data_IF_210130524471
#
_entry.id   IF_210130524471
#
_cell.length_a   1.000
_cell.length_b   1.000
_cell.length_c   1.000
_cell.angle_alpha   90.00
_cell.angle_beta   90.00
_cell.angle_gamma   90.00
#
_symmetry.space_group_name_H-M   'P 1'
#
loop_
_entity.id
_entity.type
_entity.pdbx_description
1 polymer ?
#
# COMPACT_ATOMS: atom_id res chain seq x y z
N UNK A 1 9.66 -30.26 1.11
CA UNK A 1 9.77 -28.66 0.64
C UNK A 1 11.15 -28.40 -0.18
N UNK A 2 11.88 -28.85 0.07
CA UNK A 2 13.09 -28.75 -0.85
C UNK A 2 13.12 -28.38 -2.91
N UNK A 3 12.04 -29.51 -2.67
CA UNK A 3 11.48 -29.10 -4.07
C UNK A 3 10.57 -28.55 -4.85
N UNK A 4 9.92 -27.75 -3.39
CA UNK A 4 9.14 -26.47 -3.48
C UNK A 4 9.83 -25.33 -4.19
N UNK A 5 10.75 -25.26 -3.07
CA UNK A 5 12.10 -24.20 -3.16
C UNK A 5 12.60 -23.63 -4.81
N UNK A 6 13.30 -25.14 -5.08
CA UNK A 6 13.71 -25.20 -6.40
C UNK A 6 12.82 -24.25 -7.15
N UNK A 7 11.15 -25.35 -7.42
CA UNK A 7 10.28 -25.05 -8.05
C UNK A 7 9.99 -23.55 -8.51
N UNK A 8 10.09 -22.92 -6.75
CA UNK A 8 9.63 -21.60 -7.06
C UNK A 8 11.32 -20.57 -7.18
N UNK A 9 12.37 -21.19 -7.08
CA UNK A 9 13.32 -20.68 -7.53
C UNK A 9 13.28 -20.12 -8.86
N UNK A 10 12.87 -21.40 -9.80
CA UNK A 10 12.97 -21.27 -11.26
C UNK A 10 11.77 -20.21 -11.85
N UNK A 11 10.62 -20.33 -10.81
CA UNK A 11 9.91 -19.42 -11.54
C UNK A 11 10.17 -17.89 -11.63
N UNK A 12 11.13 -17.60 -10.84
CA UNK A 12 11.53 -16.16 -10.30
C UNK A 12 12.27 -16.04 -10.98
N UNK A 13 13.71 -17.19 -11.73
CA UNK A 13 14.94 -16.42 -12.77
C UNK A 13 14.82 -15.80 -13.26
N UNK A 14 13.60 -15.83 -14.44
CA UNK A 14 13.18 -14.92 -15.41
C UNK A 14 12.82 -13.09 -15.05
N UNK A 15 11.95 -13.11 -14.06
CA UNK A 15 11.93 -12.01 -13.31
C UNK A 15 13.19 -11.51 -12.91
N UNK A 16 13.87 -12.03 -12.03
CA UNK A 16 15.31 -11.61 -11.71
C UNK A 16 16.02 -10.78 -12.49
N UNK A 17 16.50 -12.19 -13.64
CA UNK A 17 17.03 -11.70 -14.83
C UNK A 17 16.85 -9.80 -16.01
N UNK A 18 15.66 -10.50 -15.68
CA UNK A 18 14.93 -8.96 -16.60
C UNK A 18 14.95 -7.90 -15.44
N UNK A 19 14.80 -8.14 -14.07
CA UNK A 19 14.85 -6.59 -13.35
C UNK A 19 16.41 -6.61 -13.44
N UNK A 20 17.54 -7.07 -12.59
CA UNK A 20 18.91 -7.04 -13.48
C UNK A 20 19.09 -6.39 -14.38
N UNK A 21 19.29 -6.79 -15.71
CA UNK A 21 19.61 -6.37 -16.86
C UNK A 21 18.94 -4.78 -17.43
N UNK A 22 17.86 -4.80 -16.32
CA UNK A 22 17.22 -3.71 -16.89
C UNK A 22 18.02 -2.48 -16.06
N UNK A 23 18.14 -2.73 -14.90
CA UNK A 23 19.01 -1.93 -13.68
C UNK A 23 20.52 -1.76 -14.34
N UNK A 24 20.89 -2.53 -14.88
CA UNK A 24 22.23 -2.54 -15.23
C UNK A 24 22.74 -1.21 -16.76
N UNK A 25 21.66 -2.14 -17.16
CA UNK A 25 21.45 -1.18 -18.41
C UNK A 25 21.23 0.25 -18.40
N UNK A 26 20.33 0.70 -16.95
CA UNK A 26 20.18 2.26 -16.71
C UNK A 26 21.41 2.53 -16.11
N UNK A 27 22.33 2.29 -15.27
CA UNK A 27 23.16 2.26 -14.37
C UNK A 27 23.92 2.50 -16.01
N UNK A 28 24.41 2.14 -16.99
CA UNK A 28 25.40 2.31 -18.58
C UNK A 28 25.18 3.13 -19.00
N UNK A 29 23.69 3.57 -19.39
CA UNK A 29 23.37 4.71 -19.99
C UNK A 29 23.38 6.13 -18.91
N UNK A 30 23.39 5.94 -17.52
CA UNK A 30 23.91 6.79 -16.81
C UNK A 30 25.31 6.83 -16.56
N UNK A 31 26.63 6.09 -16.99
CA UNK A 31 27.75 6.00 -16.77
C UNK A 31 28.07 5.72 -15.36
N UNK A 32 26.94 5.22 -14.70
CA UNK A 32 27.31 4.51 -13.46
C UNK A 32 27.96 3.11 -13.05
N UNK A 33 29.24 3.77 -12.83
CA UNK A 33 30.86 2.21 -12.95
C UNK A 33 30.50 1.67 -11.32
N UNK A 34 29.17 1.36 -10.71
CA UNK A 34 29.18 0.74 -9.14
C UNK A 34 28.84 -0.06 -9.53
N UNK A 35 29.08 -1.54 -8.32
CA UNK A 35 28.89 -2.80 -8.36
C UNK A 35 27.20 -3.39 -7.67
N UNK A 36 26.55 -3.76 -9.03
CA UNK A 36 25.02 -3.85 -8.67
C UNK A 36 25.03 -4.65 -7.40
N UNK A 37 24.58 -4.42 -6.11
CA UNK A 37 24.08 -5.72 -5.15
C UNK A 37 22.56 -5.43 -5.22
N UNK A 38 22.30 -6.51 -4.46
CA UNK A 38 20.65 -6.89 -4.27
C UNK A 38 20.81 -7.15 -2.55
N UNK A 39 19.38 -6.79 -2.20
CA UNK A 39 19.55 -7.02 -0.64
C UNK A 39 18.33 -8.62 -1.00
N UNK A 40 18.99 -9.52 -0.13
CA UNK A 40 18.09 -10.55 0.69
C UNK A 40 16.92 -10.21 1.42
N UNK A 41 16.28 -11.46 1.51
CA UNK A 41 15.43 -11.16 2.55
C UNK A 41 15.67 -11.18 4.26
N UNK A 42 16.65 -11.90 4.57
CA UNK A 42 17.38 -11.89 6.11
C UNK A 42 18.05 -10.43 6.13
N UNK A 43 17.97 -9.23 4.85
CA UNK A 43 18.76 -8.16 5.07
C UNK A 43 20.13 -8.26 4.68
N UNK A 44 20.81 -9.02 4.17
CA UNK A 44 22.12 -9.10 3.63
C UNK A 44 22.53 -8.97 1.97
N UNK A 45 23.88 -8.63 1.84
CA UNK A 45 23.72 -8.33 0.27
C UNK A 45 24.67 -9.08 -0.33
N UNK A 46 24.10 -9.28 -1.42
CA UNK A 46 24.74 -10.36 -2.93
C UNK A 46 24.62 -9.33 -3.92
N UNK A 47 25.64 -10.54 -4.47
CA UNK A 47 26.11 -10.00 -6.04
C UNK A 47 24.75 -9.87 -6.94
N UNK A 48 24.24 -9.31 -8.13
CA UNK A 48 23.66 -9.56 -9.19
C UNK A 48 23.60 -10.95 -9.58
N UNK A 49 24.76 -11.24 -9.82
CA UNK A 49 25.62 -12.78 -10.34
C UNK A 49 24.55 -13.50 -9.59
N UNK A 50 25.16 -13.54 -8.13
CA UNK A 50 24.50 -14.66 -7.33
C UNK A 50 22.84 -14.52 -6.67
N UNK A 51 22.31 -13.71 -7.03
CA UNK A 51 21.04 -13.18 -7.07
C UNK A 51 20.31 -13.75 -8.55
N UNK A 52 21.08 -13.88 -9.48
CA UNK A 52 20.41 -14.79 -10.66
C UNK A 52 20.31 -16.48 -10.32
N UNK A 53 21.21 -16.95 -9.66
CA UNK A 53 21.35 -18.34 -9.39
C UNK A 53 20.54 -18.99 -8.30
N UNK A 54 19.89 -17.96 -7.46
CA UNK A 54 19.76 -18.15 -6.30
C UNK A 54 18.42 -16.77 -6.00
N UNK A 55 17.69 -16.78 -6.95
CA UNK A 55 16.24 -15.68 -7.18
C UNK A 55 15.27 -15.78 -5.81
N UNK A 56 14.96 -17.20 -5.00
CA UNK A 56 14.38 -17.43 -4.09
C UNK A 56 14.77 -16.29 -3.06
N UNK A 57 16.39 -15.96 -2.95
CA UNK A 57 16.75 -15.51 -1.61
C UNK A 57 16.29 -14.14 -0.95
N UNK A 58 15.94 -13.53 -2.71
CA UNK A 58 15.38 -11.73 -2.69
C UNK A 58 14.62 -11.81 -2.05
N UNK A 59 13.45 -12.77 -2.13
CA UNK A 59 11.92 -12.73 -1.70
C UNK A 59 12.15 -12.16 -0.29
N UNK A 60 11.14 -10.81 0.05
CA UNK A 60 10.93 -10.23 0.64
C UNK A 60 11.99 -8.79 1.24
N UNK A 61 12.98 -8.77 -0.17
CA UNK A 61 13.95 -7.78 -0.34
C UNK A 61 13.89 -6.71 0.41
N UNK A 62 12.60 -6.05 -0.18
CA UNK A 62 11.68 -4.68 0.12
C UNK A 62 11.70 -4.84 1.79
N UNK A 63 11.08 -4.94 2.40
CA UNK A 63 10.92 -5.05 3.26
C UNK A 63 12.31 -5.00 4.61
N UNK A 64 12.98 -6.18 3.73
CA UNK A 64 14.41 -5.82 4.32
C UNK A 64 15.41 -4.85 4.43
N UNK A 65 15.50 -4.10 2.97
CA UNK A 65 16.36 -3.76 3.04
C UNK A 65 15.51 -1.97 3.93
N UNK A 66 14.08 -1.93 4.08
CA UNK A 66 13.73 -0.96 5.08
C UNK A 66 14.16 -1.05 6.34
N UNK A 67 14.04 -2.36 7.11
CA UNK A 67 14.32 -2.86 8.36
C UNK A 67 16.20 -2.28 8.59
N UNK A 68 17.06 -2.28 7.45
CA UNK A 68 18.38 -2.07 7.40
C UNK A 68 18.37 -1.49 7.38
N UNK A 69 18.00 0.10 6.90
CA UNK A 69 18.24 1.38 6.51
C UNK A 69 17.66 1.91 7.42
N UNK A 70 16.95 1.58 8.34
CA UNK A 70 16.54 2.34 9.69
C UNK A 70 17.29 1.90 10.32
N UNK A 71 17.82 0.88 10.94
CA UNK A 71 18.98 0.59 11.77
C UNK A 71 20.08 1.27 11.49
N UNK A 72 20.19 1.77 10.16
CA UNK A 72 21.20 2.33 9.76
C UNK A 72 21.38 4.47 10.09
N UNK A 73 20.01 4.75 9.82
CA UNK A 73 19.74 6.26 10.26
C UNK A 73 19.72 5.81 11.59
N UNK A 74 18.67 4.80 12.29
CA UNK A 74 18.20 5.20 13.52
C UNK A 74 19.12 3.34 14.80
N UNK A 75 21.00 3.97 15.20
CA UNK A 75 21.06 2.96 15.74
C UNK A 75 20.25 2.44 16.80
N UNK A 76 20.06 1.32 17.02
CA UNK A 76 19.18 0.93 18.35
C UNK A 76 19.25 -0.68 18.68
N UNK A 77 19.13 -0.67 19.95
CA UNK A 77 19.24 -2.17 20.59
C UNK A 77 17.31 -2.51 20.21
N UNK A 78 16.91 -2.15 20.50
CA UNK A 78 15.29 -2.83 20.35
C UNK A 78 14.29 -1.51 19.49
N UNK A 79 13.77 -1.98 18.36
CA UNK A 79 12.35 -0.80 18.10
C UNK A 79 12.06 -1.83 16.92
N UNK A 80 10.31 -0.36 17.13
CA UNK A 80 9.50 -1.18 15.85
C UNK A 80 9.48 -0.41 14.99
N UNK A 81 10.14 -0.77 13.67
CA UNK A 81 10.27 -0.46 12.11
C UNK A 81 8.64 -0.49 11.61
N UNK A 82 7.83 0.58 10.98
CA UNK A 82 6.50 0.50 10.40
C UNK A 82 7.13 1.46 9.14
N UNK A 83 6.70 0.66 8.32
CA UNK A 83 7.08 0.86 7.18
C UNK A 83 5.76 1.13 6.05
N UNK A 84 5.14 2.42 5.55
CA UNK A 84 3.90 2.61 5.41
C UNK A 84 3.93 3.15 4.11
N UNK A 85 4.07 1.90 3.40
CA UNK A 85 3.83 2.31 1.79
C UNK A 85 2.69 3.01 1.02
N UNK A 86 2.58 2.99 -0.66
CA UNK A 86 1.59 2.98 -0.83
C UNK A 86 0.34 2.12 -0.48
N UNK A 87 0.38 0.74 -0.71
CA UNK A 87 -0.30 -0.15 -0.89
C UNK A 87 -0.48 -1.36 0.73
N UNK A 88 0.56 -1.50 1.34
CA UNK A 88 1.09 -2.09 2.44
C UNK A 88 1.70 -0.66 3.88
N UNK A 89 1.39 -1.42 4.71
CA UNK A 89 2.32 -1.07 5.86
C UNK A 89 2.27 -2.15 6.56
N UNK A 90 4.02 -2.57 6.57
CA UNK A 90 5.12 -3.45 6.75
C UNK A 90 5.80 -3.34 8.12
N UNK A 91 5.51 -4.12 9.21
CA UNK A 91 6.05 -3.63 10.48
C UNK A 91 6.89 -5.01 10.35
N UNK A 92 8.07 -4.77 10.97
CA UNK A 92 9.46 -5.26 11.57
C UNK A 92 9.71 -5.05 13.40
N UNK A 93 10.37 -6.08 13.84
CA UNK A 93 10.49 -5.66 14.86
C UNK A 93 12.37 -5.81 14.76
N UNK A 94 12.93 -5.03 15.66
CA UNK A 94 14.20 -5.12 16.25
C UNK A 94 14.40 -5.63 17.08
N UNK A 95 15.52 -6.55 17.41
CA UNK A 95 16.02 -6.84 18.90
C UNK A 95 17.05 -7.04 18.79
N UNK A 96 17.88 -6.33 20.35
CA UNK A 96 19.75 -6.88 20.28
C UNK A 96 20.15 -5.97 19.01
N UNK A 97 19.62 -5.09 18.39
CA UNK A 97 20.38 -4.24 17.46
C UNK A 97 20.16 -4.88 15.99
N UNK A 98 19.73 -6.44 15.88
CA UNK A 98 19.55 -6.74 14.77
C UNK A 98 17.72 -7.29 14.31
N UNK A 99 17.72 -6.89 13.16
CA UNK A 99 15.77 -7.85 12.71
C UNK A 99 15.61 -8.90 12.93
N UNK A 100 14.57 -9.41 13.62
CA UNK A 100 14.06 -10.26 14.29
C UNK A 100 13.52 -11.53 13.07
N UNK A 101 14.63 -12.26 12.99
CA UNK A 101 14.03 -13.05 11.78
C UNK A 101 12.94 -14.19 12.00
N UNK A 102 12.36 -14.87 10.61
CA UNK A 102 11.09 -16.21 10.74
C UNK A 102 11.73 -16.67 11.30
N UNK A 103 11.15 -17.52 12.27
CA UNK A 103 11.56 -19.04 12.75
C UNK A 103 11.09 -20.56 11.40
N UNK A 104 10.08 -19.83 10.95
CA UNK A 104 9.24 -20.94 10.04
C UNK A 104 9.30 -20.46 8.35
N UNK A 105 9.40 -21.41 7.52
CA UNK A 105 9.67 -20.78 6.11
C UNK A 105 8.21 -19.74 5.89
N UNK A 106 8.83 -18.76 5.28
CA UNK A 106 8.01 -17.41 5.08
C UNK A 106 6.81 -18.14 4.17
N UNK A 107 5.82 -17.34 4.61
CA UNK A 107 4.83 -17.47 3.36
C UNK A 107 4.11 -16.75 2.90
N UNK A 108 4.48 -17.29 1.40
CA UNK A 108 4.50 -16.44 -0.36
C UNK A 108 3.55 -16.75 -0.64
N UNK A 109 2.70 -16.39 -0.69
CA UNK A 109 1.04 -16.72 -1.52
C UNK A 109 0.80 -18.09 -0.50
N UNK A 110 0.26 -19.14 -1.28
CA UNK A 110 0.04 -20.58 -0.93
C UNK A 110 1.74 -21.57 -0.52
N UNK A 111 2.72 -21.02 -0.71
CA UNK A 111 4.17 -21.42 -0.86
C UNK A 111 5.06 -20.82 0.56
N UNK A 112 5.37 -22.03 0.91
CA UNK A 112 6.17 -21.56 2.10
C UNK A 112 7.92 -22.61 1.67
N UNK A 113 8.79 -20.92 0.65
CA UNK A 113 10.03 -21.56 0.54
C UNK A 113 11.29 -21.87 1.45
N UNK A 114 11.73 -22.33 1.97
CA UNK A 114 12.58 -22.83 2.95
C UNK A 114 13.99 -21.41 2.87
N UNK A 115 13.49 -20.18 2.98
CA UNK A 115 14.83 -19.15 2.51
C UNK A 115 14.39 -18.26 4.15
N UNK A 116 15.82 -18.21 4.71
CA UNK A 116 15.33 -16.75 5.83
C UNK A 116 14.76 -15.30 5.37
N UNK A 117 14.42 -14.70 6.10
CA UNK A 117 13.66 -13.48 5.94
C UNK A 117 13.54 -13.34 7.19
N UNK A 118 13.58 -11.56 7.38
CA UNK A 118 13.03 -10.85 8.62
C UNK A 118 11.79 -11.07 8.43
N UNK A 119 11.29 -11.03 9.97
CA UNK A 119 9.88 -11.56 10.40
C UNK A 119 8.88 -10.24 10.37
N UNK A 120 8.12 -10.00 8.78
CA UNK A 120 7.28 -8.79 8.95
C UNK A 120 6.03 -9.76 8.82
N UNK A 121 5.22 -8.22 9.39
CA UNK A 121 3.60 -8.35 9.57
C UNK A 121 2.89 -7.46 8.89
N UNK A 122 2.82 -7.92 7.52
CA UNK A 122 2.12 -6.89 6.27
C UNK A 122 0.40 -6.66 6.16
N UNK A 123 -0.26 -5.29 6.43
CA UNK A 123 -1.24 -5.14 6.50
C UNK A 123 -1.33 -4.17 5.21
N UNK A 124 -2.47 -4.70 4.64
CA UNK A 124 -3.36 -4.24 3.09
C UNK A 124 -3.65 -2.62 3.36
N UNK A 125 -2.92 -1.71 3.75
CA UNK A 125 -3.32 -0.44 4.29
C UNK A 125 -1.94 0.23 3.95
N UNK A 126 -2.04 1.18 3.04
CA UNK A 126 -0.86 1.88 2.76
C UNK A 126 -1.89 3.75 1.71
N UNK A 127 -1.25 4.61 1.93
CA UNK A 127 -1.23 5.67 1.55
C UNK A 127 -2.14 6.07 0.61
N UNK A 128 -1.98 5.24 -0.59
CA UNK A 128 -2.38 4.65 -1.57
C UNK A 128 -3.79 3.94 -2.27
N UNK A 129 -4.18 4.02 -0.84
CA UNK A 129 -5.81 2.93 -0.34
C UNK A 129 -6.84 3.17 -0.57
N UNK A 130 -7.38 2.80 -1.15
CA UNK A 130 -9.21 3.42 -1.89
C UNK A 130 -9.83 3.41 -0.53
N UNK A 131 -10.29 4.77 -0.45
CA UNK A 131 -11.25 4.77 0.55
C UNK A 131 -12.39 4.73 -0.02
N UNK A 132 -13.29 3.74 0.59
CA UNK A 132 -14.80 3.27 0.03
C UNK A 132 -16.06 2.66 0.86
N UNK A 133 -16.78 2.46 0.56
CA UNK A 133 -17.75 1.76 1.46
C UNK A 133 -17.80 0.13 1.42
N UNK A 134 -18.21 -0.48 2.33
CA UNK A 134 -18.51 -1.29 2.11
C UNK A 134 -19.52 -2.25 3.46
N UNK A 135 -21.04 -2.06 2.71
CA UNK A 135 -21.92 -2.30 2.88
C UNK A 135 -22.26 -1.54 4.67
N UNK A 136 -22.58 -2.82 5.55
CA UNK A 136 -23.16 -2.68 6.47
C UNK A 136 -21.49 -2.68 7.93
N UNK A 137 -20.14 -2.40 6.90
CA UNK A 137 -19.33 -2.39 7.68
C UNK A 137 -18.57 -0.91 7.86
N UNK A 138 -19.81 0.12 6.77
CA UNK A 138 -19.80 1.51 6.71
C UNK A 138 -18.15 1.73 5.95
N UNK A 139 -17.18 2.68 6.75
CA UNK A 139 -15.86 2.99 5.65
C UNK A 139 -15.07 1.98 5.50
N UNK A 140 -14.86 1.79 4.01
CA UNK A 140 -13.28 0.86 4.35
C UNK A 140 -12.18 1.15 3.69
N UNK A 141 -11.09 0.87 3.97
CA UNK A 141 -9.71 1.55 3.35
C UNK A 141 -9.18 0.47 3.44
N UNK A 142 -8.83 0.60 1.89
CA UNK A 142 -8.03 -0.66 1.09
C UNK A 142 -9.09 -2.03 0.57
N UNK A 143 -8.58 -3.04 0.51
CA UNK A 143 -6.75 -3.28 -0.13
C UNK A 143 -6.20 -2.74 -1.72
N UNK A 144 -7.49 -2.53 -2.43
CA UNK A 144 -6.73 -2.07 -3.53
C UNK A 144 -6.52 -0.63 -3.83
N UNK A 145 -4.98 -0.75 -4.60
CA UNK A 145 -4.74 0.65 -4.54
C UNK A 145 -5.16 1.69 -5.68
N UNK A 146 -5.17 3.05 -5.73
CA UNK A 146 -5.52 3.61 -6.26
C UNK A 146 -4.12 4.99 -6.50
N UNK A 147 -4.36 5.74 -7.61
CA UNK A 147 -3.44 7.21 -7.27
C UNK A 147 -4.25 7.95 -7.00
N UNK A 148 -4.00 8.27 -5.55
CA UNK A 148 -4.26 9.73 -5.01
C UNK A 148 -4.77 10.59 -5.73
N UNK A 149 -5.67 10.87 -5.75
CA UNK A 149 -6.43 12.41 -6.45
C UNK A 149 -5.23 13.97 -6.20
N UNK A 150 -4.87 14.04 -5.12
CA UNK A 150 -3.99 15.26 -5.10
C UNK A 150 -2.75 15.17 -5.97
N UNK A 151 -1.81 13.60 -5.98
CA UNK A 151 -1.31 13.04 -7.09
C UNK A 151 -1.31 13.05 -8.54
N UNK A 152 -2.56 12.74 -8.77
CA UNK A 152 -2.92 12.94 -10.08
C UNK A 152 -3.47 14.09 -10.52
N UNK A 153 -3.61 15.38 -9.91
CA UNK A 153 -3.91 16.87 -10.19
C UNK A 153 -2.42 17.44 -10.00
N UNK A 154 -1.45 16.77 -9.52
CA UNK A 154 -0.12 17.81 -9.32
C UNK A 154 0.98 16.93 -10.33
N UNK A 155 0.62 15.43 -11.28
CA UNK A 155 1.07 15.47 -12.56
C UNK A 155 0.53 15.92 -13.32
N UNK A 156 -1.31 16.38 -13.27
CA UNK A 156 -1.42 16.50 -14.87
C UNK A 156 -2.79 17.72 -14.26
N UNK A 157 -2.24 18.92 -14.05
CA UNK A 157 -2.69 19.99 -13.56
C UNK A 157 -4.30 20.34 -14.65
N UNK A 158 -4.08 20.17 -16.04
CA UNK A 158 -5.01 20.25 -17.05
C UNK A 158 -6.36 19.33 -16.08
N UNK A 159 -6.14 18.02 -15.26
CA UNK A 159 -7.11 17.37 -15.14
C UNK A 159 -8.16 18.78 -14.44
N UNK A 160 -7.60 19.23 -13.53
CA UNK A 160 -8.77 20.36 -12.51
C UNK A 160 -9.91 20.61 -13.08
N UNK A 161 -9.73 21.23 -13.96
CA UNK A 161 -11.50 21.50 -14.69
C UNK A 161 -12.37 20.04 -14.78
N UNK A 162 -12.40 19.29 -14.78
CA UNK A 162 -12.93 17.85 -14.93
C UNK A 162 -13.12 17.34 -13.24
N UNK A 163 -12.64 17.65 -13.05
CA UNK A 163 -12.71 17.57 -10.86
C UNK A 163 -13.30 18.60 -10.51
N UNK A 164 -13.06 19.96 -10.82
CA UNK A 164 -13.95 21.02 -10.26
C UNK A 164 -15.50 20.57 -11.16
N UNK A 165 -15.42 20.21 -12.32
CA UNK A 165 -16.69 19.74 -12.80
C UNK A 165 -17.55 19.10 -11.92
N UNK A 166 -17.20 17.87 -11.69
CA UNK A 166 -17.11 16.64 -11.16
C UNK A 166 -17.88 17.35 -9.72
N UNK A 167 -17.15 18.32 -8.86
CA UNK A 167 -17.84 18.50 -7.46
C UNK A 167 -18.98 19.65 -7.82
N UNK A 168 -19.40 19.85 -8.70
CA UNK A 168 -20.70 20.72 -9.41
C UNK A 168 -21.65 19.57 -9.71
N UNK A 169 -21.69 18.91 -10.36
CA UNK A 169 -22.56 17.36 -10.45
C UNK A 169 -23.04 16.57 -9.53
N UNK A 170 -24.07 15.81 -10.13
CA UNK A 170 -24.80 14.80 -8.90
C UNK A 170 -23.72 13.74 -8.86
N UNK A 171 -22.95 13.24 -8.54
CA UNK A 171 -22.09 12.34 -7.72
C UNK A 171 -22.73 10.70 -8.28
N UNK A 172 -22.31 9.91 -8.43
CA UNK A 172 -22.22 8.55 -9.45
C UNK A 172 -21.18 7.44 -8.46
N UNK A 173 -21.61 6.50 -8.56
CA UNK A 173 -20.58 5.64 -8.66
C UNK A 173 -19.24 5.21 -9.05
N UNK A 174 -18.94 6.09 -10.18
CA UNK A 174 -17.87 6.47 -10.59
C UNK A 174 -17.42 8.11 -10.36
N UNK A 175 -17.96 8.63 -9.71
CA UNK A 175 -17.23 10.01 -8.94
C UNK A 175 -15.97 9.89 -8.18
N UNK A 176 -14.68 10.99 -8.98
CA UNK A 176 -13.28 10.83 -8.39
C UNK A 176 -12.59 9.38 -9.01
N UNK A 177 -13.37 9.37 -10.22
CA UNK A 177 -12.52 8.14 -10.95
C UNK A 177 -12.15 8.64 -12.40
N UNK A 178 -10.48 8.27 -12.61
CA UNK A 178 -9.67 8.93 -13.44
C UNK A 178 -9.17 7.13 -14.07
N UNK A 179 -8.94 7.21 -15.20
CA UNK A 179 -8.07 5.82 -15.07
C UNK A 179 -6.56 6.75 -16.00
N UNK A 180 -5.77 5.61 -15.16
CA UNK A 180 -4.51 6.52 -15.80
C UNK A 180 -3.45 5.42 -15.90
N UNK A 181 -2.59 5.82 -17.16
CA UNK A 181 -1.62 4.65 -17.94
C UNK A 181 -0.77 4.50 -17.11
N UNK A 182 -0.35 3.33 -17.20
CA UNK A 182 0.49 2.44 -16.36
C UNK A 182 2.11 2.19 -17.96
N UNK A 183 3.51 2.33 -17.78
CA UNK A 183 3.84 2.16 -18.29
C UNK A 183 3.62 0.18 -19.14
N UNK A 184 3.75 -0.20 -20.37
CA UNK A 184 3.85 -1.26 -20.65
C UNK A 184 4.76 -1.90 -21.55
N UNK A 185 4.84 -2.49 -21.56
CA UNK A 185 6.53 -3.28 -22.25
C UNK A 185 5.90 -3.67 -23.58
N UNK A 186 6.54 -3.87 -25.08
CA UNK A 186 5.98 -4.00 -26.24
C UNK A 186 5.30 -5.26 -26.08
N UNK A 187 5.85 -6.32 -25.65
CA UNK A 187 5.41 -7.49 -25.56
C UNK A 187 4.17 -7.55 -24.89
N UNK A 188 4.13 -6.67 -23.68
CA UNK A 188 2.32 -6.50 -23.41
C UNK A 188 1.54 -6.10 -24.20
N UNK A 189 1.56 -5.17 -25.04
CA UNK A 189 1.55 -4.25 -25.90
C UNK A 189 0.89 -5.19 -27.13
N UNK A 190 1.75 -6.21 -27.21
CA UNK A 190 1.29 -7.15 -28.64
C UNK A 190 0.12 -7.86 -28.14
N UNK A 191 0.22 -8.50 -26.66
CA UNK A 191 -1.12 -9.75 -26.33
C UNK A 191 -1.94 -8.98 -26.38
N UNK A 192 -2.30 -7.45 -25.96
CA UNK A 192 -3.64 -7.00 -26.05
C UNK A 192 -4.86 -7.21 -27.07
N UNK A 193 -5.77 -7.52 -27.04
CA UNK A 193 -6.75 -7.13 -27.88
C UNK A 193 -7.21 -6.09 -28.89
N UNK A 194 -7.91 -6.34 -29.71
CA UNK A 194 -7.50 -4.93 -30.37
C UNK A 194 -8.43 -3.66 -30.19
N UNK A 195 -9.71 -3.74 -29.12
CA UNK A 195 -10.30 -3.28 -28.54
C UNK A 195 -9.55 -2.47 -27.38
N UNK A 196 -8.46 -3.27 -26.83
CA UNK A 196 -7.70 -2.64 -25.62
C UNK A 196 -6.20 -2.34 -26.12
N UNK A 197 -6.06 -2.74 -27.68
CA UNK A 197 -4.82 -1.77 -27.87
C UNK A 197 -5.57 -0.39 -28.18
N UNK A 198 -7.13 0.04 -28.88
CA UNK A 198 -7.29 1.24 -29.50
C UNK A 198 -7.45 2.13 -28.18
N UNK A 199 -7.78 1.16 -26.71
CA UNK A 199 -8.12 1.95 -25.61
C UNK A 199 -7.08 2.28 -24.81
N UNK A 200 -5.59 1.52 -25.30
CA UNK A 200 -4.62 1.69 -24.14
C UNK A 200 -3.60 2.86 -25.14
N UNK A 201 -4.33 2.84 -26.54
CA UNK A 201 -3.31 4.33 -27.34
C UNK A 201 -4.49 5.96 -27.01
N UNK A 202 -5.35 5.59 -26.81
CA UNK A 202 -6.26 6.67 -25.90
C UNK A 202 -5.94 6.91 -24.67
N UNK A 203 -5.44 6.06 -23.88
CA UNK A 203 -4.99 6.63 -22.27
C UNK A 203 -3.07 6.96 -22.39
N UNK A 204 -2.72 6.40 -23.29
CA UNK A 204 -1.27 6.67 -23.41
C UNK A 204 -1.43 8.42 -23.48
N UNK A 205 -2.24 9.07 -24.37
CA UNK A 205 -2.26 10.53 -24.45
C UNK A 205 -2.46 11.20 -23.10
N UNK A 206 -2.63 10.22 -22.42
CA UNK A 206 -3.03 10.79 -20.65
C UNK A 206 -4.59 10.27 -19.80
N UNK A 207 -4.61 10.73 -18.59
CA UNK A 207 -5.46 10.27 -18.08
C UNK A 207 -7.01 10.32 -17.94
N UNK A 208 -8.00 9.37 -18.45
CA UNK A 208 -9.36 9.36 -19.17
C UNK A 208 -9.98 10.20 -17.14
N UNK A 209 -11.23 10.71 -17.62
CA UNK A 209 -12.18 10.88 -16.70
C UNK A 209 -13.49 9.76 -17.10
N UNK A 210 -13.45 8.95 -16.25
CA UNK A 210 -14.50 7.64 -16.72
C UNK A 210 -16.25 8.36 -15.69
N UNK A 211 -16.18 9.43 -15.04
CA UNK A 211 -17.51 9.60 -14.45
C UNK A 211 -18.42 10.05 -15.76
N UNK A 212 -17.44 10.68 -16.99
CA UNK A 212 -17.82 11.51 -18.43
C UNK A 212 -18.09 10.33 -18.97
N UNK A 213 -16.85 9.61 -19.36
CA UNK A 213 -17.14 8.33 -20.50
C UNK A 213 -17.73 7.38 -20.31
N UNK A 214 -18.33 7.06 -18.75
CA UNK A 214 -19.12 5.85 -18.48
C UNK A 214 -20.42 5.99 -19.38
N UNK A 215 -21.01 7.00 -19.62
CA UNK A 215 -22.20 7.28 -20.21
C UNK A 215 -22.55 7.30 -21.57
N UNK A 216 -21.18 7.57 -22.28
CA UNK A 216 -21.15 8.30 -23.80
C UNK A 216 -20.67 7.14 -24.79
N UNK A 217 -19.51 6.39 -23.83
CA UNK A 217 -18.83 5.35 -24.43
C UNK A 217 -18.19 3.87 -23.58
N UNK A 218 -19.05 3.18 -23.74
CA UNK A 218 -19.19 1.46 -22.90
C UNK A 218 -18.09 0.81 -23.33
N UNK A 219 -17.95 0.70 -24.59
CA UNK A 219 -16.63 -0.35 -25.06
C UNK A 219 -15.67 0.52 -24.73
N UNK A 220 -14.52 1.54 -24.55
CA UNK A 220 -13.67 2.06 -24.10
C UNK A 220 -13.52 1.84 -22.31
N UNK A 221 -15.07 2.18 -21.65
CA UNK A 221 -14.72 1.81 -20.46
C UNK A 221 -14.51 0.06 -20.23
N UNK A 222 -15.14 -0.79 -20.87
CA UNK A 222 -15.08 -2.10 -20.43
C UNK A 222 -13.52 -2.22 -21.04
N UNK A 223 -12.56 -2.01 -21.85
CA UNK A 223 -11.50 -1.92 -22.26
C UNK A 223 -10.55 -1.66 -21.17
N UNK A 224 -10.98 -0.16 -20.93
CA UNK A 224 -10.07 0.27 -19.55
C UNK A 224 -9.70 -0.71 -18.48
N UNK A 225 -11.18 -1.18 -18.33
CA UNK A 225 -11.61 -1.91 -16.89
C UNK A 225 -10.14 -3.56 -17.09
N UNK A 226 -10.53 -4.39 -18.41
CA UNK A 226 -9.47 -5.20 -18.99
C UNK A 226 -7.59 -4.65 -18.65
N UNK A 227 -7.31 -3.01 -19.39
CA UNK A 227 -6.15 -2.87 -19.22
C UNK A 227 -5.64 -2.87 -17.36
N UNK A 228 -6.49 -2.21 -16.92
CA UNK A 228 -6.77 -2.21 -15.08
C UNK A 228 -6.55 -3.71 -14.48
N UNK A 229 -6.86 -4.48 -14.60
CA UNK A 229 -6.89 -6.18 -14.24
C UNK A 229 -5.48 -6.61 -15.19
N UNK A 230 -5.04 -6.26 -16.30
CA UNK A 230 -3.97 -6.41 -16.78
C UNK A 230 -2.70 -5.97 -15.93
N UNK A 231 -2.93 -4.95 -15.27
CA UNK A 231 -1.94 -3.93 -14.74
C UNK A 231 -1.28 -3.18 -15.72
N UNK A 232 -2.08 -2.59 -16.81
CA UNK A 232 -1.87 -1.50 -17.82
C UNK A 232 -2.09 -0.52 -17.12
N UNK A 233 -3.00 -0.24 -16.50
CA UNK A 233 -3.42 1.08 -15.91
C UNK A 233 -3.80 0.51 -14.49
N UNK A 234 -4.25 1.96 -13.66
CA UNK A 234 -4.83 2.19 -12.72
C UNK A 234 -6.34 3.23 -12.54
N UNK A 235 -6.63 3.08 -11.27
CA UNK A 235 -8.06 4.24 -11.20
C UNK A 235 -7.33 4.59 -10.18
N UNK A 236 -7.77 5.87 -10.31
CA UNK A 236 -7.75 7.20 -9.42
C UNK A 236 -8.91 6.54 -8.10
N UNK A 237 -8.61 7.58 -7.27
CA UNK A 237 -9.59 7.19 -5.94
C UNK A 237 -9.35 8.14 -4.97
N UNK A 238 -10.33 8.17 -3.74
CA UNK A 238 -9.94 9.21 -2.68
C UNK A 238 -9.05 8.16 -1.71
N UNK A 239 -8.24 8.77 -0.99
CA UNK A 239 -7.11 7.90 -0.40
C UNK A 239 -6.78 8.79 1.06
N UNK A 240 -6.20 7.93 2.01
CA UNK A 240 -5.68 8.53 3.55
C UNK A 240 -4.78 9.50 2.68
N UNK A 241 -3.93 9.35 1.71
CA UNK A 241 -3.03 10.25 1.03
C UNK A 241 -3.71 11.53 0.97
N UNK A 242 -4.63 11.85 0.04
CA UNK A 242 -5.42 12.54 0.25
C UNK A 242 -5.92 13.62 1.46
N UNK A 243 -6.58 12.24 2.47
CA UNK A 243 -7.19 12.81 3.83
C UNK A 243 -5.72 13.70 4.40
N UNK A 244 -4.40 13.31 4.53
CA UNK A 244 -3.34 13.62 5.08
C UNK A 244 -3.38 15.70 4.39
N UNK A 245 -3.02 15.59 3.21
CA UNK A 245 -3.22 16.92 2.78
C UNK A 245 -4.14 17.76 2.87
N UNK A 246 -5.14 17.30 3.01
CA UNK A 246 -6.44 17.97 3.42
C UNK A 246 -6.16 18.48 4.88
N UNK A 247 -5.60 17.31 6.02
CA UNK A 247 -5.54 17.83 7.46
C UNK A 247 -4.57 18.60 7.46
N UNK A 248 -3.77 18.84 6.83
CA UNK A 248 -2.02 19.57 6.34
C UNK A 248 -1.21 18.79 7.19
N UNK A 249 -1.69 17.54 7.17
CA UNK A 249 0.28 16.62 7.66
C UNK A 249 0.71 16.30 6.32
N UNK A 250 0.45 16.43 5.51
CA UNK A 250 1.19 16.31 4.40
C UNK A 250 0.77 17.48 3.03
N UNK A 251 2.18 17.90 2.40
CA UNK A 251 2.15 19.05 1.61
C UNK A 251 2.58 18.98 0.00
N UNK A 252 3.07 17.97 -0.78
CA UNK A 252 3.82 17.67 -1.42
C UNK A 252 3.34 17.21 -2.84
N UNK A 253 1.77 17.47 -2.41
CA UNK A 253 0.70 17.10 -3.74
C UNK A 253 -0.47 18.47 -3.99
N UNK A 254 -1.19 18.43 -4.34
CA UNK A 254 -2.15 19.57 -4.85
C UNK A 254 -3.32 19.29 -3.68
N UNK A 255 -3.46 20.20 -2.61
CA UNK A 255 -3.84 19.88 -1.60
C UNK A 255 -5.62 20.30 -1.86
N UNK A 256 -5.75 21.45 -2.76
CA UNK A 256 -6.66 21.88 -3.84
C UNK A 256 -7.81 20.61 -4.44
N UNK A 257 -6.64 19.99 -4.84
CA UNK A 257 -7.76 18.68 -5.54
C UNK A 257 -8.18 17.42 -4.23
N UNK A 258 -6.54 17.27 -3.01
CA UNK A 258 -7.57 16.59 -2.66
C UNK A 258 -8.76 17.06 -1.43
N UNK A 259 -8.83 18.51 -1.58
CA UNK A 259 -10.27 19.13 -0.68
C UNK A 259 -11.34 18.45 -1.72
N UNK A 260 -11.34 19.07 -3.20
CA UNK A 260 -12.15 18.55 -3.86
C UNK A 260 -12.73 17.14 -3.82
N UNK A 261 -11.64 16.47 -4.16
CA UNK A 261 -11.82 14.85 -4.25
C UNK A 261 -12.66 14.92 -2.74
N UNK A 262 -12.22 15.23 -1.55
CA UNK A 262 -12.91 14.62 -0.03
C UNK A 262 -14.47 15.08 -0.17
N UNK A 263 -14.56 16.65 -0.72
CA UNK A 263 -15.87 16.51 -0.70
C UNK A 263 -16.73 15.92 -1.60
N UNK A 264 -16.10 15.58 -3.33
CA UNK A 264 -16.85 14.80 -4.11
C UNK A 264 -17.18 13.39 -3.40
N UNK A 265 -16.30 12.77 -2.86
CA UNK A 265 -16.43 11.36 -2.17
C UNK A 265 -17.41 11.74 -1.43
N UNK A 266 -17.43 13.02 -0.54
CA UNK A 266 -18.56 12.72 0.45
C UNK A 266 -20.17 12.94 0.15
N UNK A 267 -20.12 13.67 -1.29
CA UNK A 267 -21.34 13.51 -1.59
C UNK A 267 -21.83 12.50 -2.46
N UNK A 268 -21.00 11.19 -3.00
CA UNK A 268 -20.63 10.19 -3.44
C UNK A 268 -21.41 9.35 -1.78
N UNK A 269 -20.64 9.13 -1.15
CA UNK A 269 -21.44 8.34 0.18
C UNK A 269 -22.56 8.77 0.63
N UNK A 270 -23.10 9.95 0.96
CA UNK A 270 -24.45 10.20 0.77
C UNK A 270 -25.50 10.08 0.06
N UNK A 271 -24.99 10.33 -1.23
CA UNK A 271 -25.95 10.27 -2.27
C UNK A 271 -26.29 8.80 -3.18
N UNK A 272 -25.18 8.17 -3.19
CA UNK A 272 -25.44 6.80 -3.79
C UNK A 272 -24.97 5.73 -2.63
N UNK A 273 -24.51 5.97 -1.57
CA UNK A 273 -24.72 4.43 -0.95
C UNK A 273 -25.51 4.67 0.28
N UNK A 274 -26.31 6.35 0.27
CA UNK A 274 -26.66 6.44 2.10
C UNK A 274 -25.95 7.02 2.83
N UNK A 275 -24.58 6.61 2.94
CA UNK A 275 -23.61 6.82 4.35
C UNK A 275 -23.38 7.89 4.74
N UNK A 276 -23.44 8.32 5.84
CA UNK A 276 -23.13 9.65 6.91
C UNK A 276 -24.08 10.91 6.28
N UNK A 277 -25.03 10.62 6.00
CA UNK A 277 -26.33 11.56 6.02
C UNK A 277 -26.22 12.75 7.30
N UNK A 278 -25.80 12.50 8.47
CA UNK A 278 -25.86 13.24 9.25
C UNK A 278 -23.75 13.99 9.74
N UNK A 279 -23.50 13.61 8.50
CA UNK A 279 -22.09 13.72 8.70
C UNK A 279 -21.72 14.91 8.30
N UNK A 280 -20.49 16.55 8.64
CA UNK A 280 -20.00 17.80 8.38
C UNK A 280 -19.83 17.73 7.14
N UNK A 281 -20.26 18.54 6.36
CA UNK A 281 -19.48 18.83 4.61
C UNK A 281 -18.48 19.44 4.84
N UNK A 282 -17.86 20.11 5.83
CA UNK A 282 -16.15 20.28 6.03
C UNK A 282 -15.38 19.55 5.55
N UNK A 283 -14.52 19.57 4.48
CA UNK A 283 -13.64 18.60 4.52
C UNK A 283 -12.47 18.23 4.90
N UNK A 284 -12.14 19.20 5.79
CA UNK A 284 -11.27 18.28 7.48
C UNK A 284 -11.93 17.76 8.07
N UNK A 285 -13.48 17.46 8.29
CA UNK A 285 -13.99 16.75 9.57
C UNK A 285 -14.17 15.17 8.91
N UNK A 286 -14.46 15.52 7.39
CA UNK A 286 -14.55 14.23 6.48
C UNK A 286 -12.72 13.28 6.58
N UNK A 287 -11.82 14.78 6.53
CA UNK A 287 -10.32 13.58 6.11
C UNK A 287 -10.34 12.71 7.53
N UNK A 288 -10.91 13.94 8.53
CA UNK A 288 -10.36 13.46 10.13
C UNK A 288 -11.04 11.96 10.54
N UNK A 289 -11.83 11.55 9.96
CA UNK A 289 -12.80 10.27 9.55
C UNK A 289 -12.35 9.18 8.81
N UNK A 290 -11.53 9.71 8.31
CA UNK A 290 -10.37 8.56 7.16
C UNK A 290 -9.22 8.59 8.27
N UNK A 291 -8.36 9.59 8.82
CA UNK A 291 -7.23 9.35 9.83
C UNK A 291 -7.48 8.47 10.99
N UNK A 292 -8.99 8.80 12.14
CA UNK A 292 -9.11 8.03 12.85
C UNK A 292 -9.45 6.73 12.67
N UNK A 293 -9.60 6.25 11.22
CA UNK A 293 -9.70 4.82 11.16
C UNK A 293 -8.57 4.37 10.72
N UNK A 294 -7.03 4.79 9.89
CA UNK A 294 -6.15 4.68 9.32
C UNK A 294 -5.09 4.07 10.55
N UNK A 295 -5.36 5.34 11.53
CA UNK A 295 -4.13 5.43 13.19
C UNK A 295 -4.57 3.88 13.31
N UNK A 296 -5.53 3.47 14.25
CA UNK A 296 -6.50 2.52 15.20
C UNK A 296 -6.00 1.28 14.37
N UNK A 297 -5.81 1.00 12.87
CA UNK A 297 -5.45 -0.04 12.16
C UNK A 297 -4.25 0.02 12.48
N UNK A 298 -3.40 0.35 12.33
CA UNK A 298 -1.57 0.39 11.93
C UNK A 298 -1.25 0.85 13.36
N UNK A 299 -1.77 1.00 14.27
CA UNK A 299 -1.44 0.44 16.01
C UNK A 299 -1.50 -0.56 16.43
N UNK A 300 -3.27 -1.19 16.07
CA UNK A 300 -3.10 -2.79 16.03
C UNK A 300 -2.53 -3.57 15.57
N UNK A 301 -1.72 -3.35 14.04
CA UNK A 301 -0.94 -3.88 13.71
C UNK A 301 0.41 -3.86 14.52
N UNK A 302 0.75 -2.63 15.09
CA UNK A 302 2.08 -2.86 15.80
C UNK A 302 1.81 -3.49 16.95
N UNK A 303 0.85 -3.60 17.67
CA UNK A 303 1.09 -4.31 18.71
C UNK A 303 0.83 -5.70 18.55
N UNK A 304 -0.07 -6.37 17.83
CA UNK A 304 0.40 -7.67 16.57
C UNK A 304 1.54 -8.18 16.71
N UNK A 305 2.63 -7.45 15.95
CA UNK A 305 3.71 -7.68 16.13
C UNK A 305 4.42 -7.68 16.97
N UNK A 306 4.49 -7.09 17.59
CA UNK A 306 5.05 -7.24 19.18
C UNK A 306 4.97 -8.31 19.68
N UNK A 307 3.20 -8.27 20.13
CA UNK A 307 2.73 -9.65 20.76
C UNK A 307 2.87 -11.11 20.39
N UNK A 308 2.94 -11.42 18.50
CA UNK A 308 3.96 -12.24 18.36
C UNK A 308 5.15 -12.89 18.36
N UNK A 309 6.26 -11.59 19.00
CA UNK A 309 7.31 -11.55 18.93
C UNK A 309 7.50 -12.02 20.21
N UNK A 310 6.87 -11.62 21.27
CA UNK A 310 7.39 -11.96 22.30
C UNK A 310 6.94 -13.01 22.97
N UNK A 311 6.04 -13.54 22.01
CA UNK A 311 5.26 -15.03 22.37
C UNK A 311 5.05 -15.93 21.60
N UNK A 312 6.44 -16.46 21.05
CA UNK A 312 6.63 -17.00 19.21
C UNK A 312 5.71 -17.64 19.69
N UNK A 313 5.51 -18.91 20.94
CA UNK A 313 4.96 -20.22 21.30
C UNK A 313 3.67 -20.43 21.59
N UNK A 314 2.78 -19.21 21.27
CA UNK A 314 1.76 -18.68 21.52
C UNK A 314 0.72 -19.25 20.50
N UNK A 315 -0.65 -20.08 20.78
CA UNK A 315 -1.05 -20.74 20.30
C UNK A 315 -2.25 -19.54 19.32
N UNK A 316 -2.65 -19.63 18.33
CA UNK A 316 -3.82 -18.55 17.51
C UNK A 316 -4.52 -18.23 18.22
N UNK A 317 -5.12 -19.02 18.94
CA UNK A 317 -6.11 -18.56 19.87
C UNK A 317 -5.87 -17.58 20.81
N UNK A 318 -4.37 -17.45 21.52
CA UNK A 318 -4.26 -17.14 22.53
C UNK A 318 -3.67 -15.81 22.04
N UNK A 319 -3.17 -15.76 20.73
CA UNK A 319 -3.11 -14.27 19.79
C UNK A 319 -4.18 -14.18 19.49
N UNK A 320 -5.06 -14.40 19.08
CA UNK A 320 -6.18 -13.96 18.81
C UNK A 320 -7.08 -13.14 20.48
N UNK A 321 -6.89 -13.65 21.56
CA UNK A 321 -7.53 -12.80 22.64
C UNK A 321 -6.69 -11.86 23.02
N UNK A 322 -5.44 -11.97 23.06
CA UNK A 322 -4.79 -10.72 23.43
C UNK A 322 -5.16 -9.78 22.33
N UNK A 323 -5.04 -9.85 20.84
CA UNK A 323 -5.58 -9.37 19.84
C UNK A 323 -7.19 -7.97 20.33
N UNK A 324 -8.23 -9.17 20.33
CA UNK A 324 -8.91 -8.69 20.92
C UNK A 324 -9.11 -7.82 21.97
N UNK A 325 -8.34 -7.79 23.30
CA UNK A 325 -7.92 -6.88 24.23
C UNK A 325 -7.19 -5.83 23.36
N UNK A 326 -6.39 -5.59 23.00
CA UNK A 326 -5.66 -4.43 22.60
C UNK A 326 -6.99 -3.63 21.46
N UNK A 327 -7.68 -4.31 20.40
CA UNK A 327 -8.93 -3.85 19.79
C UNK A 327 -10.08 -3.35 20.93
N UNK A 328 -9.96 -3.57 21.83
CA UNK A 328 -11.11 -3.26 22.93
C UNK A 328 -10.04 -1.73 23.94
N UNK A 329 -9.15 -1.89 24.37
CA UNK A 329 -7.98 -0.85 24.57
C UNK A 329 -8.17 0.46 23.60
N UNK A 330 -7.91 0.24 22.38
CA UNK A 330 -7.40 1.35 21.27
C UNK A 330 -8.94 1.65 21.05
N UNK A 331 -10.24 0.96 21.18
CA UNK A 331 -11.50 1.72 20.98
C UNK A 331 -11.92 1.58 22.34
N UNK A 332 -11.82 2.13 23.58
CA UNK A 332 -12.67 2.34 24.60
C UNK A 332 -14.36 2.43 24.37
N UNK A 333 -14.75 1.38 25.13
CA UNK A 333 -16.15 1.68 24.69
C UNK A 333 -16.88 2.90 25.64
N UNK A 334 -17.57 3.93 25.15
CA UNK A 334 -17.83 5.19 26.00
C UNK A 334 -17.62 5.10 27.90
N UNK A 335 -18.57 4.70 28.11
CA UNK A 335 -18.20 3.87 29.64
C UNK A 335 -17.50 3.48 30.07
N UNK A 336 -16.22 3.63 29.45
CA UNK A 336 -14.24 3.13 30.47
C UNK A 336 -14.16 4.04 30.29
N UNK A 337 -13.20 4.48 31.43
CA UNK A 337 -12.06 5.52 31.23
C UNK A 337 -10.56 4.91 30.85
N UNK A 338 -10.13 5.58 30.28
CA UNK A 338 -8.85 4.77 29.63
C UNK A 338 -7.59 4.82 30.85
N UNK A 339 -7.64 3.54 31.41
CA UNK A 339 -6.42 3.84 32.45
C UNK A 339 -6.14 3.04 33.17
N UNK A 340 -6.93 2.11 33.63
CA UNK A 340 -7.07 1.08 34.68
C UNK A 340 -6.41 -0.22 33.81
N UNK A 341 -6.01 -0.85 33.09
CA UNK A 341 -5.61 -2.34 32.86
C UNK A 341 -4.60 -2.73 32.30
N UNK A 342 -4.26 -1.40 31.89
CA UNK A 342 -2.37 -1.53 31.11
C UNK A 342 -1.43 -1.06 32.02
N UNK A 343 -1.29 -1.53 33.43
CA UNK A 343 0.32 -1.61 33.78
C UNK A 343 0.83 -3.03 33.74
N UNK A 344 0.82 -3.41 32.22
CA UNK A 344 1.32 -4.47 31.90
C UNK A 344 2.67 -3.47 31.67
N UNK A 345 4.03 -4.03 32.33
CA UNK A 345 4.97 -3.40 32.70
C UNK A 345 5.62 -3.59 30.83
N UNK A 346 5.45 -3.02 29.79
CA UNK A 346 6.57 -2.84 28.94
C UNK A 346 8.10 -1.97 29.87
N UNK A 347 8.42 -2.51 30.18
CA UNK A 347 10.12 -2.49 30.83
C UNK A 347 11.32 -1.96 29.55
N UNK A 348 10.68 -1.62 28.84
CA UNK A 348 11.63 -1.74 27.53
C UNK A 348 11.39 -0.26 26.88
N UNK A 349 12.24 0.41 26.76
CA UNK A 349 11.62 1.46 25.63
C UNK A 349 11.94 0.95 24.29
N UNK A 350 11.20 1.40 23.73
CA UNK A 350 10.81 1.18 22.10
C UNK A 350 10.91 2.14 21.37
N UNK A 351 11.74 2.38 20.56
CA UNK A 351 12.21 3.70 19.47
C UNK A 351 11.03 3.15 18.40
N UNK A 352 10.07 4.01 18.01
CA UNK A 352 9.06 4.11 16.69
C UNK A 352 9.76 4.39 15.68
N UNK A 353 10.16 3.69 14.65
CA UNK A 353 11.25 4.09 13.31
C UNK A 353 9.93 4.09 12.23
N UNK A 354 9.52 5.44 11.76
CA UNK A 354 8.74 5.46 10.47
C UNK A 354 9.57 5.78 9.47
N UNK A 355 9.13 4.96 8.09
CA UNK A 355 10.31 5.09 6.96
C UNK A 355 9.49 5.37 5.59
#
# INVERSE_FOLDING_TARGET
>A
IGALTVAFNATLVSYIDRLIRSVQQTLNEHAINAPLMVVKGDGSLITAKLALERPVETILSGPAASVVGALHYTPCNNAIVADMGGTTTDIAIIAKGRAVLSQDATQVGPCRPMVESVRVLSIGLGGDSEVGFSGGAGLAIGPRRVVPMSLLIDRHPQLMSALISQSKTTPSARSNRFAVPLFATQAQYDNLAAAEKQAWETLSEGPIDLSLQAMSNRPLTRSIAELVRGGLALYSGYTPSDAAHVLGLMNHWSTEAAQLATTIWHRQMRQVYGWGRRSSENPCEIARVVHEKVIPAIVQAIMRASLECDHPNSSKSELAALNQLVIEWIHPRKDQSPGSMLSLAYDQTVSLISV
#
